data_IF_052968606968
#
_entry.id   IF_052968606968
#
_cell.length_a   1.000
_cell.length_b   1.000
_cell.length_c   1.000
_cell.angle_alpha   90.00
_cell.angle_beta   90.00
_cell.angle_gamma   90.00
#
_symmetry.space_group_name_H-M   'P 1'
#
loop_
_entity.id
_entity.type
_entity.pdbx_description
1 polymer ?
#
# COMPACT_ATOMS: atom_id res chain seq x y z
N UNK A 1 5.91 -20.72 17.50
CA UNK A 1 5.82 -20.91 16.16
C UNK A 1 5.21 -19.02 15.73
N UNK A 2 5.72 -18.30 15.03
CA UNK A 2 5.38 -17.06 14.63
C UNK A 2 3.91 -17.09 14.40
N UNK A 3 2.88 -16.62 13.86
CA UNK A 3 1.88 -16.76 12.96
C UNK A 3 2.24 -16.31 11.68
N UNK A 4 2.69 -17.12 10.90
CA UNK A 4 2.19 -16.40 9.49
C UNK A 4 1.08 -15.62 9.64
N UNK A 5 1.07 -14.27 9.79
CA UNK A 5 -0.38 -13.75 9.63
C UNK A 5 -0.31 -13.57 7.65
N UNK A 6 -1.52 -14.60 7.58
CA UNK A 6 -2.01 -14.75 6.02
C UNK A 6 -2.69 -13.38 5.81
N UNK A 7 -1.68 -12.70 4.86
CA UNK A 7 -2.38 -11.17 4.48
C UNK A 7 -3.29 -11.59 3.50
N UNK A 8 -4.37 -11.16 3.57
CA UNK A 8 -5.24 -11.35 2.72
C UNK A 8 -5.93 -9.98 2.14
N UNK A 9 -4.86 -9.93 1.37
CA UNK A 9 -5.59 -8.32 0.73
C UNK A 9 -6.98 -8.37 0.26
N UNK A 10 -7.37 -7.52 -0.13
CA UNK A 10 -9.10 -6.82 -0.65
C UNK A 10 -8.63 -6.56 -2.08
N UNK A 11 -9.34 -7.01 -3.13
CA UNK A 11 -9.39 -6.80 -4.66
C UNK A 11 -10.68 -6.66 -4.86
N UNK A 12 -10.60 -5.26 -5.83
CA UNK A 12 -11.98 -4.25 -6.43
C UNK A 12 -11.34 -3.54 -7.98
N UNK A 13 -12.27 -2.86 -8.08
CA UNK A 13 -12.05 -2.07 -9.31
C UNK A 13 -12.31 -0.50 -9.34
N UNK A 14 -11.45 0.22 -9.05
CA UNK A 14 -11.66 1.78 -9.17
C UNK A 14 -12.43 1.93 -10.63
N UNK A 15 -14.08 2.46 -10.44
CA UNK A 15 -14.61 2.92 -11.30
C UNK A 15 -14.28 4.63 -11.59
N UNK A 16 -14.21 4.97 -12.66
CA UNK A 16 -13.79 6.65 -13.21
C UNK A 16 -14.39 7.12 -14.29
N UNK A 17 -14.72 8.24 -14.34
CA UNK A 17 -14.97 8.70 -15.75
C UNK A 17 -13.96 8.84 -16.57
N UNK A 18 -12.57 8.07 -16.40
CA UNK A 18 -11.29 7.87 -17.49
C UNK A 18 -10.91 6.86 -17.61
N UNK A 19 -11.93 5.88 -16.73
CA UNK A 19 -11.95 4.67 -17.37
C UNK A 19 -11.98 3.27 -15.69
N UNK A 20 -11.53 2.42 -15.62
CA UNK A 20 -12.05 1.78 -14.21
C UNK A 20 -10.40 0.73 -14.16
N UNK A 21 -10.04 0.72 -12.99
CA UNK A 21 -8.91 0.15 -12.56
C UNK A 21 -8.67 -1.12 -11.53
N UNK A 22 -7.75 -1.87 -11.78
CA UNK A 22 -7.92 -3.12 -10.60
C UNK A 22 -7.25 -2.40 -9.70
N UNK A 23 -7.68 -2.30 -8.18
CA UNK A 23 -6.85 -2.16 -7.42
C UNK A 23 -6.85 -3.46 -6.07
N UNK A 24 -5.23 -2.88 -5.36
CA UNK A 24 -5.74 -4.30 -4.37
C UNK A 24 -5.39 -3.76 -2.66
N UNK A 25 -6.24 -3.87 -1.92
CA UNK A 25 -6.14 -3.09 -0.54
C UNK A 25 -5.44 -3.80 0.26
N UNK A 26 -4.45 -3.46 1.08
CA UNK A 26 -4.07 -4.34 1.98
C UNK A 26 -4.18 -3.75 3.35
N UNK A 27 -4.83 -4.37 4.49
CA UNK A 27 -4.82 -3.18 5.48
C UNK A 27 -3.76 -3.57 6.64
N UNK A 28 -2.69 -4.03 6.33
CA UNK A 28 -1.41 -4.36 7.26
C UNK A 28 -0.73 -3.27 6.86
N UNK A 29 -0.89 -2.24 5.71
CA UNK A 29 0.15 -1.12 5.52
C UNK A 29 -0.08 -0.33 6.96
N UNK A 30 1.11 0.47 7.13
CA UNK A 30 1.03 1.53 7.51
C UNK A 30 -0.34 3.05 7.55
N UNK A 31 -0.49 2.89 8.85
CA UNK A 31 -2.08 4.10 8.27
C UNK A 31 -1.54 5.46 7.51
N UNK A 32 -2.22 5.77 6.49
CA UNK A 32 -1.71 6.65 5.44
C UNK A 32 -2.22 7.95 6.73
N UNK A 33 -1.99 9.52 5.36
CA UNK A 33 -2.49 10.57 6.53
C UNK A 33 -4.03 10.71 6.56
N UNK A 34 -4.57 11.29 7.31
CA UNK A 34 -5.89 11.67 7.67
C UNK A 34 -6.59 12.01 6.37
N UNK A 35 -7.48 11.41 6.27
CA UNK A 35 -8.29 11.13 5.17
C UNK A 35 -7.92 11.03 3.70
N UNK A 36 -7.33 10.17 3.83
CA UNK A 36 -6.09 9.24 2.82
C UNK A 36 -5.77 7.71 3.02
N UNK A 37 -6.08 7.10 1.85
CA UNK A 37 -6.02 5.39 2.40
C UNK A 37 -5.01 5.11 0.95
N UNK A 38 -4.33 4.44 1.19
CA UNK A 38 -3.05 3.38 0.09
C UNK A 38 -3.42 2.30 -0.35
N UNK A 39 -3.44 2.24 -1.50
CA UNK A 39 -4.33 1.59 -3.21
C UNK A 39 -3.46 1.10 -3.95
N UNK A 40 -2.91 0.18 -3.88
CA UNK A 40 -1.88 -0.33 -5.37
C UNK A 40 -2.65 -0.50 -6.31
N UNK A 41 -2.45 0.43 -7.61
CA UNK A 41 -3.44 0.64 -8.47
C UNK A 41 -2.26 0.25 -9.23
N UNK A 42 -3.10 -1.27 -10.04
CA UNK A 42 -2.61 -1.71 -11.40
C UNK A 42 -2.08 -1.35 -12.71
N UNK A 43 -2.76 -0.49 -13.15
CA UNK A 43 -2.53 0.53 -14.23
C UNK A 43 -1.10 1.21 -13.80
N UNK A 44 -0.81 1.78 -12.75
CA UNK A 44 0.89 2.27 -12.36
C UNK A 44 1.19 1.71 -11.60
N UNK A 45 1.31 0.56 -11.43
CA UNK A 45 2.06 -0.62 -10.94
C UNK A 45 2.58 -0.02 -9.51
N UNK A 46 2.16 0.32 -8.77
CA UNK A 46 2.10 1.10 -8.04
C UNK A 46 1.71 1.12 -6.53
N UNK A 47 1.84 1.53 -5.10
CA UNK A 47 0.70 2.39 -4.06
C UNK A 47 0.85 3.62 -4.46
N UNK A 48 -0.35 3.98 -4.43
CA UNK A 48 -0.87 5.22 -4.31
C UNK A 48 -1.96 5.58 -3.28
N UNK A 49 -1.33 6.98 -3.02
CA UNK A 49 -2.25 7.59 -1.99
C UNK A 49 -3.23 8.22 -2.36
N UNK A 50 -4.83 7.83 -1.82
CA UNK A 50 -6.34 8.25 -2.76
C UNK A 50 -6.57 8.71 -1.60
N UNK A 51 -7.02 10.13 -1.92
CA UNK A 51 -8.51 10.73 -0.51
C UNK A 51 -9.37 9.88 -0.50
N UNK A 52 -9.80 9.08 0.47
CA UNK A 52 -11.06 8.10 1.18
C UNK A 52 -11.93 8.84 0.52
N UNK A 53 -12.25 9.94 0.67
CA UNK A 53 -13.80 10.54 0.82
C UNK A 53 -14.35 10.57 -0.89
N UNK A 54 -13.57 10.66 -1.58
CA UNK A 54 -13.66 11.08 -3.47
C UNK A 54 -13.16 9.44 -3.47
N UNK A 55 -12.48 7.97 -3.32
CA UNK A 55 -12.41 7.29 -3.98
C UNK A 55 -13.71 6.11 -3.42
N UNK A 56 -14.07 5.95 -1.86
CA UNK A 56 -14.94 5.21 -1.18
C UNK A 56 -16.47 4.74 -2.59
N UNK A 57 -17.09 5.80 -2.88
CA UNK A 57 -18.18 5.41 -3.69
C UNK A 57 -17.89 5.00 -4.72
N UNK A 58 -16.51 4.82 -5.19
CA UNK A 58 -16.01 4.15 -6.63
C UNK A 58 -15.62 2.89 -6.49
N UNK A 59 -14.96 2.44 -5.04
CA UNK A 59 -14.58 0.96 -5.10
C UNK A 59 -15.59 -0.02 -4.82
N UNK A 60 -15.61 -0.98 -6.00
CA UNK A 60 -16.45 -2.18 -6.27
C UNK A 60 -15.59 -3.66 -5.89
N UNK A 61 -16.23 -4.05 -5.18
CA UNK A 61 -15.63 -5.68 -4.88
C UNK A 61 -15.55 -6.15 -6.42
N UNK A 62 -14.64 -6.84 -6.32
CA UNK A 62 -14.43 -8.04 -7.51
C UNK A 62 -15.44 -9.25 -7.38
N UNK A 63 -15.66 -9.92 -8.21
CA UNK A 63 -16.52 -11.50 -8.10
C UNK A 63 -15.44 -12.18 -7.87
N UNK A 64 -16.01 -13.50 -7.43
CA UNK A 64 -14.66 -14.66 -6.94
C UNK A 64 -14.13 -15.27 -8.34
N UNK A 65 -14.42 -15.31 -9.46
CA UNK A 65 -13.79 -15.33 -10.41
C UNK A 65 -12.61 -14.39 -11.08
N UNK A 66 -12.92 -12.76 -11.33
CA UNK A 66 -12.58 -11.68 -11.35
C UNK A 66 -11.45 -11.45 -10.40
N UNK A 67 -11.54 -12.20 -9.01
CA UNK A 67 -10.92 -11.92 -7.99
C UNK A 67 -9.34 -12.96 -8.43
N UNK A 68 -9.68 -13.86 -9.15
CA UNK A 68 -8.93 -15.32 -8.54
C UNK A 68 -7.91 -14.62 -10.11
N UNK A 69 -8.42 -14.49 -10.96
CA UNK A 69 -7.75 -13.54 -12.32
C UNK A 69 -7.12 -12.59 -11.87
N UNK A 70 -7.26 -11.41 -11.33
CA UNK A 70 -6.64 -10.18 -10.95
C UNK A 70 -5.44 -10.93 -9.93
N UNK A 71 -5.42 -12.20 -8.82
CA UNK A 71 -4.36 -12.78 -7.85
C UNK A 71 -3.60 -13.31 -8.77
N UNK A 72 -3.95 -13.94 -9.68
CA UNK A 72 -3.19 -14.36 -10.38
C UNK A 72 -2.17 -13.16 -11.22
N UNK A 73 -3.12 -12.66 -11.96
CA UNK A 73 -2.13 -11.82 -12.96
C UNK A 73 -1.01 -10.50 -12.06
N UNK A 74 -1.78 -9.99 -11.16
CA UNK A 74 -1.09 -8.77 -10.32
C UNK A 74 -0.60 -9.07 -8.70
N UNK A 75 -0.94 -10.45 -8.43
CA UNK A 75 -0.55 -11.07 -7.13
C UNK A 75 1.23 -11.00 -6.65
N UNK A 76 2.10 -11.17 -7.58
CA UNK A 76 3.56 -10.90 -7.97
C UNK A 76 3.92 -9.28 -7.65
N UNK A 77 3.38 -8.83 -8.73
CA UNK A 77 3.84 -7.04 -8.75
C UNK A 77 3.00 -6.97 -7.30
N UNK A 78 1.93 -6.84 -6.97
CA UNK A 78 1.57 -6.54 -5.52
C UNK A 78 2.65 -6.72 -4.46
N UNK A 79 3.01 -7.68 -4.07
CA UNK A 79 3.96 -8.42 -2.99
C UNK A 79 5.18 -7.60 -3.27
N UNK A 80 5.86 -7.12 -4.62
CA UNK A 80 6.67 -6.50 -4.73
C UNK A 80 6.76 -5.18 -4.26
N UNK A 81 5.85 -4.73 -4.90
CA UNK A 81 5.76 -3.42 -4.80
C UNK A 81 5.29 -3.24 -3.20
N UNK A 82 4.66 -3.83 -2.03
CA UNK A 82 3.95 -4.26 -0.89
C UNK A 82 5.59 -4.49 -0.03
N UNK A 83 7.03 -5.24 -0.44
CA UNK A 83 7.95 -5.21 0.05
C UNK A 83 8.94 -3.53 0.18
N UNK A 84 9.05 -3.25 -1.12
CA UNK A 84 9.18 -2.13 -1.20
C UNK A 84 8.55 -0.71 -0.52
N UNK A 85 7.74 -0.83 -0.39
CA UNK A 85 6.29 0.24 0.49
C UNK A 85 7.00 0.00 1.90
N UNK A 86 6.46 -1.17 2.14
CA UNK A 86 6.94 -0.81 3.55
C UNK A 86 8.20 -0.96 4.05
N UNK A 87 9.65 -1.24 3.54
CA UNK A 87 10.74 -0.92 3.72
C UNK A 87 10.79 0.72 3.86
N UNK A 88 9.82 1.74 2.76
CA UNK A 88 10.42 2.64 2.98
C UNK A 88 9.64 3.20 3.77
N UNK A 89 8.76 2.77 4.31
CA UNK A 89 7.64 3.50 5.53
C UNK A 89 8.28 2.57 6.92
N UNK A 90 9.29 1.81 6.52
CA UNK A 90 10.34 1.09 7.82
C UNK A 90 10.97 1.90 8.22
N UNK A 91 12.07 2.45 7.33
CA UNK A 91 12.82 3.32 7.46
C UNK A 91 12.73 4.49 8.16
N UNK A 92 11.46 4.94 7.58
CA UNK A 92 11.18 6.16 8.47
C UNK A 92 10.75 5.85 10.29
N UNK A 93 10.26 4.77 10.59
CA UNK A 93 10.22 4.59 12.10
C UNK A 93 11.78 3.78 12.34
N UNK A 94 12.53 4.16 11.79
CA UNK A 94 14.12 3.14 12.18
C UNK A 94 15.25 4.48 12.48
N UNK A 95 14.82 5.61 12.35
CA UNK A 95 15.70 6.94 12.35
C UNK A 95 15.26 8.08 13.57
N UNK A 96 14.54 7.32 14.67
CA UNK A 96 14.49 7.87 16.23
C UNK A 96 16.16 7.08 17.27
N UNK A 97 17.23 7.53 16.81
CA UNK A 97 18.10 7.55 17.80
C UNK A 97 19.93 7.53 16.86
N UNK A 98 20.07 8.76 16.42
CA UNK A 98 20.51 9.65 17.30
C UNK A 98 21.13 10.94 16.09
N UNK A 99 21.09 11.94 16.92
CA UNK A 99 22.06 12.84 16.36
C UNK A 99 22.92 12.80 16.84
N UNK A 100 24.46 11.98 16.82
CA UNK A 100 25.66 11.99 17.08
C UNK A 100 26.17 13.63 17.26
N UNK A 101 26.52 14.02 18.62
CA UNK A 101 26.77 15.16 18.79
C UNK A 101 28.32 15.74 17.53
N UNK A 102 28.49 16.23 16.56
CA UNK A 102 29.19 16.94 16.51
C UNK A 102 29.35 18.05 17.18
N UNK A 103 30.00 18.02 18.12
CA UNK A 103 29.76 19.47 19.28
C UNK A 103 31.85 19.91 19.30
N UNK A 104 32.60 19.95 18.32
CA UNK A 104 33.29 21.39 18.87
C UNK A 104 34.17 21.25 20.11
N UNK A 105 35.28 21.73 19.69
CA UNK A 105 36.73 22.09 20.60
C UNK A 105 37.40 21.15 21.65
N UNK A 106 38.47 20.81 21.64
CA UNK A 106 40.00 21.94 21.51
C UNK A 106 40.26 22.57 23.00
N UNK A 107 40.76 21.79 23.76
CA UNK A 107 42.20 21.93 24.34
C UNK A 107 42.53 20.98 25.19
#
# INVERSE_FOLDING_TARGET
MNSIETITPWYGELRTQRGNAIIIRDNELPTAPTGRMYLYNTDRDAFVEYDEIIVSDKLFPLDDDEQREAEHDYGQAWLTARTKFMRAHGKMYSDSNEPDADSSKAN
#
